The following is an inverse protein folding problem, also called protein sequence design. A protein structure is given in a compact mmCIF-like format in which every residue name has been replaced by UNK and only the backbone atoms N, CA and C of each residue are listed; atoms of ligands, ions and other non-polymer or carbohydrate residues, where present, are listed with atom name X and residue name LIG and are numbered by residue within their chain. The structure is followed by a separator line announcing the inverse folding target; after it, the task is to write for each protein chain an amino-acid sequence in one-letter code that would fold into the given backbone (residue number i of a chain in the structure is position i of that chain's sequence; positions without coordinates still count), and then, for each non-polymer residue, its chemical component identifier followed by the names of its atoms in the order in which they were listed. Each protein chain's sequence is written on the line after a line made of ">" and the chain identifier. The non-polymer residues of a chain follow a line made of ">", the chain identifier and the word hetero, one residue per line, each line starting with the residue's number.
data_IF_125262578281
#
_entry.id   IF_125262578281
#
_cell.length_a   1.000
_cell.length_b   1.000
_cell.length_c   1.000
_cell.angle_alpha   90.00
_cell.angle_beta   90.00
_cell.angle_gamma   90.00
#
_symmetry.space_group_name_H-M   'P 1'
#
loop_
_entity.id
_entity.type
_entity.pdbx_description
1 polymer ?
#
# COMPACT_ATOMS: atom_id res chain seq x y z
N UNK A 1 6.12 29.92 -9.39
CA UNK A 1 6.04 30.10 -11.24
C UNK A 1 6.96 29.31 -11.91
N UNK A 2 7.87 28.07 -12.23
CA UNK A 2 8.42 27.83 -13.00
C UNK A 2 7.93 27.89 -14.53
N UNK A 3 8.62 28.70 -15.05
CA UNK A 3 8.38 28.74 -16.86
C UNK A 3 10.00 28.25 -17.54
N UNK A 4 9.80 27.85 -18.44
CA UNK A 4 11.04 27.14 -19.35
C UNK A 4 11.18 25.84 -19.15
N UNK A 5 12.33 25.31 -19.17
CA UNK A 5 12.78 23.82 -19.10
C UNK A 5 12.70 23.62 -17.98
N UNK A 6 13.01 23.91 -16.89
CA UNK A 6 12.80 23.87 -15.48
C UNK A 6 11.09 23.81 -15.15
N UNK A 7 10.36 23.52 -15.63
CA UNK A 7 9.10 23.29 -15.26
C UNK A 7 8.54 22.05 -16.28
N UNK A 8 9.14 21.44 -17.73
CA UNK A 8 9.26 20.33 -17.98
C UNK A 8 9.94 19.38 -17.14
N UNK A 9 9.22 18.29 -16.79
CA UNK A 9 9.60 17.35 -15.77
C UNK A 9 9.82 16.02 -16.38
N UNK A 10 10.85 14.67 -15.92
CA UNK A 10 10.47 13.51 -16.55
C UNK A 10 10.93 12.78 -15.50
N UNK A 11 9.81 11.65 -15.42
CA UNK A 11 9.66 10.64 -14.20
C UNK A 11 11.06 9.17 -14.56
N UNK A 12 11.38 8.62 -13.72
CA UNK A 12 11.87 7.62 -13.71
C UNK A 12 12.17 7.07 -12.44
N UNK A 13 11.64 5.57 -12.88
CA UNK A 13 11.55 4.34 -12.07
C UNK A 13 12.94 3.46 -11.89
N UNK A 14 12.68 3.62 -10.38
CA UNK A 14 13.89 2.32 -9.60
C UNK A 14 13.14 0.71 -9.86
N UNK A 15 13.08 0.59 -10.41
CA UNK A 15 12.33 -1.11 -10.59
C UNK A 15 13.49 -2.18 -11.01
N UNK A 16 14.04 -3.19 -9.89
CA UNK A 16 15.22 -3.85 -10.66
C UNK A 16 14.45 -5.04 -10.71
N UNK A 17 12.86 -5.49 -10.88
CA UNK A 17 12.65 -6.76 -11.32
C UNK A 17 11.45 -6.56 -12.68
N UNK A 18 11.83 -5.19 -13.34
CA UNK A 18 11.29 -4.73 -14.23
C UNK A 18 9.50 -5.03 -14.13
N UNK A 19 8.88 -5.20 -13.31
CA UNK A 19 7.01 -5.22 -13.28
C UNK A 19 6.86 -4.45 -13.33
N UNK A 20 6.94 -3.33 -12.95
CA UNK A 20 6.18 -1.90 -13.01
C UNK A 20 7.08 -1.00 -14.08
N UNK A 21 6.40 -0.31 -14.80
CA UNK A 21 6.62 0.64 -15.66
C UNK A 21 6.05 2.08 -15.41
N UNK A 22 6.85 3.30 -15.76
CA UNK A 22 6.66 4.53 -15.56
C UNK A 22 6.60 5.61 -16.72
N UNK A 23 5.39 6.40 -17.15
CA UNK A 23 5.13 6.97 -17.91
C UNK A 23 6.56 8.29 -17.67
N UNK A 24 7.29 8.66 -18.75
CA UNK A 24 8.44 9.89 -18.45
C UNK A 24 8.10 11.14 -18.25
N UNK A 25 6.58 11.22 -19.11
CA UNK A 25 6.22 12.80 -19.38
C UNK A 25 4.78 12.57 -18.28
N UNK A 26 3.82 11.67 -17.83
CA UNK A 26 2.92 11.81 -17.09
C UNK A 26 3.05 11.30 -15.79
N UNK A 27 4.17 10.81 -15.41
CA UNK A 27 4.37 9.82 -13.97
C UNK A 27 3.68 8.18 -14.06
N UNK A 28 2.72 8.28 -14.99
CA UNK A 28 1.40 7.02 -14.54
C UNK A 28 2.41 5.90 -14.40
N UNK A 29 2.29 5.23 -13.57
CA UNK A 29 2.55 3.62 -13.61
C UNK A 29 1.89 2.68 -13.40
N UNK A 30 2.19 1.96 -14.16
CA UNK A 30 1.67 0.95 -14.79
C UNK A 30 2.09 -0.42 -14.41
N UNK A 31 1.63 -1.92 -14.36
CA UNK A 31 2.02 -3.37 -14.36
C UNK A 31 2.40 -4.04 -16.15
N UNK A 32 3.85 -4.00 -16.23
CA UNK A 32 4.46 -4.50 -17.34
C UNK A 32 4.06 -5.82 -17.42
N UNK A 33 3.38 -6.83 -16.57
CA UNK A 33 2.84 -8.02 -16.37
C UNK A 33 2.32 -8.16 -15.45
N UNK A 34 1.01 -10.00 -15.26
CA UNK A 34 0.30 -9.87 -14.30
C UNK A 34 1.55 -10.27 -13.11
N UNK A 35 0.30 -10.33 -12.07
CA UNK A 35 1.88 -10.68 -10.77
C UNK A 35 0.66 -11.78 -10.49
N UNK A 36 1.42 -12.92 -9.28
CA UNK A 36 1.28 -13.57 -9.02
C UNK A 36 0.53 -13.84 -7.56
N UNK A 37 0.29 -14.69 -7.13
CA UNK A 37 -0.62 -14.90 -5.98
C UNK A 37 -0.04 -15.03 -5.17
N UNK A 38 1.30 -15.15 -4.81
CA UNK A 38 2.64 -14.62 -3.92
C UNK A 38 3.29 -13.42 -4.25
N UNK A 39 2.23 -12.33 -4.84
CA UNK A 39 2.89 -10.93 -4.39
C UNK A 39 2.55 -10.10 -3.46
N UNK A 40 2.82 -9.66 -2.73
CA UNK A 40 2.65 -8.98 -1.16
C UNK A 40 2.86 -7.32 -1.63
N UNK A 41 2.65 -6.71 -3.05
CA UNK A 41 2.95 -5.59 -2.89
C UNK A 41 4.52 -5.14 -3.28
N UNK A 42 4.61 -4.23 -3.59
CA UNK A 42 6.51 -3.54 -3.79
C UNK A 42 6.30 -1.79 -3.42
N UNK A 43 7.72 -1.69 -2.76
CA UNK A 43 8.03 0.01 -2.48
C UNK A 43 9.05 0.01 -3.65
N UNK A 44 8.50 0.86 -4.30
CA UNK A 44 9.22 1.67 -5.89
C UNK A 44 10.10 2.79 -5.43
N UNK A 45 10.69 3.45 -6.02
CA UNK A 45 11.68 5.01 -5.80
C UNK A 45 11.24 5.65 -7.40
N UNK A 46 10.59 6.63 -7.20
CA UNK A 46 10.78 7.39 -8.21
C UNK A 46 11.83 8.72 -8.15
N UNK A 47 12.40 8.66 -9.28
CA UNK A 47 13.25 10.10 -9.77
C UNK A 47 12.43 10.94 -10.51
N UNK A 48 12.52 12.26 -10.11
CA UNK A 48 12.32 13.44 -11.01
C UNK A 48 13.16 14.42 -11.09
N UNK A 49 13.65 14.39 -12.32
CA UNK A 49 14.64 15.57 -12.88
C UNK A 49 13.69 16.52 -13.64
N UNK A 50 13.88 17.43 -13.46
CA UNK A 50 13.84 19.02 -14.29
C UNK A 50 14.78 18.97 -15.96
N UNK A 51 14.32 19.76 -16.75
CA UNK A 51 15.11 20.03 -18.14
C UNK A 51 16.08 20.69 -18.06
N UNK A 52 16.41 21.65 -16.66
CA UNK A 52 17.73 22.40 -16.08
C UNK A 52 19.02 22.36 -16.53
N UNK A 53 19.96 23.10 -16.84
CA UNK A 53 21.42 22.87 -16.60
C UNK A 53 22.34 23.83 -16.22
N UNK A 54 22.42 22.96 -14.85
CA UNK A 54 22.81 21.77 -14.71
C UNK A 54 21.24 21.18 -14.30
N UNK A 55 20.55 19.74 -14.43
CA UNK A 55 19.53 19.37 -13.87
C UNK A 55 19.30 19.36 -12.59
N UNK A 56 17.83 19.51 -12.14
CA UNK A 56 18.05 19.57 -10.28
C UNK A 56 17.07 17.85 -10.64
N UNK A 57 17.25 17.13 -9.48
CA UNK A 57 16.52 15.65 -9.10
C UNK A 57 15.84 15.69 -7.85
N UNK A 58 14.69 15.18 -8.11
CA UNK A 58 13.69 15.37 -6.55
C UNK A 58 13.80 13.19 -6.49
N UNK A 59 13.50 12.68 -5.34
CA UNK A 59 13.64 11.46 -5.35
C UNK A 59 11.70 11.15 -4.22
N UNK A 60 11.06 10.35 -4.67
CA UNK A 60 9.95 9.75 -3.64
C UNK A 60 9.80 8.17 -3.90
N UNK A 61 8.77 8.01 -2.94
CA UNK A 61 8.65 6.40 -2.70
C UNK A 61 7.34 6.14 -2.88
N UNK A 62 6.93 5.11 -3.29
CA UNK A 62 5.65 4.90 -4.06
C UNK A 62 5.24 3.52 -3.22
N UNK A 63 4.27 3.60 -2.30
CA UNK A 63 4.21 1.91 -1.83
C UNK A 63 2.88 1.19 -2.46
N UNK A 64 3.23 0.23 -2.92
CA UNK A 64 2.11 -0.66 -4.03
C UNK A 64 1.64 -2.23 -3.47
N UNK A 65 0.61 -1.87 -2.97
CA UNK A 65 0.08 -3.26 -2.36
C UNK A 65 -1.50 -3.60 -3.22
N UNK A 66 -1.60 -4.81 -2.96
CA UNK A 66 -2.72 -5.82 -3.58
C UNK A 66 -3.78 -5.14 -3.02
N UNK A 67 -4.93 -4.79 -4.15
CA UNK A 67 -6.30 -4.70 -3.15
C UNK A 67 -7.15 -5.80 -2.63
N UNK A 68 -6.87 -5.79 -1.21
CA UNK A 68 -7.39 -6.49 -0.15
C UNK A 68 -6.30 -7.22 0.31
N UNK A 69 -5.12 -6.74 0.53
CA UNK A 69 -4.10 -6.63 1.60
C UNK A 69 -4.52 -5.42 3.42
N UNK A 70 -5.09 -4.51 2.26
CA UNK A 70 -5.70 -3.68 3.94
C UNK A 70 -7.26 -3.83 3.96
N UNK A 71 -6.96 -4.81 5.25
CA UNK A 71 -8.60 -5.77 5.35
C UNK A 71 -9.24 -4.54 6.63
N UNK A 72 -8.69 -3.71 6.88
CA UNK A 72 -8.96 -2.85 7.80
C UNK A 72 -9.40 -3.63 9.06
N UNK A 73 -10.31 -3.28 10.20
CA UNK A 73 -11.00 -3.84 11.04
C UNK A 73 -10.97 -5.61 11.08
N UNK A 74 -9.79 -6.12 11.65
CA UNK A 74 -9.86 -7.63 11.66
C UNK A 74 -10.04 -8.20 13.10
N UNK A 75 -11.12 -9.32 12.54
CA UNK A 75 -10.99 -10.17 14.45
C UNK A 75 -9.79 -10.44 15.05
N UNK A 76 -9.25 -10.25 15.96
CA UNK A 76 -8.35 -11.24 16.11
C UNK A 76 -8.24 -13.05 15.74
N UNK A 77 -9.82 -13.67 16.10
CA UNK A 77 -9.83 -14.86 15.40
C UNK A 77 -10.71 -15.19 14.30
N UNK A 78 -10.61 -16.02 13.39
CA UNK A 78 -12.05 -16.05 12.59
C UNK A 78 -12.70 -16.92 13.27
N UNK A 79 -12.96 -17.90 14.36
CA UNK A 79 -13.65 -18.48 14.66
C UNK A 79 -13.59 -18.50 16.44
N UNK A 80 -14.57 -18.07 17.53
CA UNK A 80 -14.57 -18.00 18.83
C UNK A 80 -15.76 -19.04 19.11
N UNK A 81 -14.85 -19.96 19.73
CA UNK A 81 -15.97 -20.93 20.10
C UNK A 81 -15.81 -20.48 21.62
N UNK A 82 -17.16 -21.17 22.28
CA UNK A 82 -17.63 -20.89 23.71
C UNK A 82 -18.69 -21.64 24.45
N UNK A 83 -18.17 -22.10 25.27
CA UNK A 83 -19.36 -23.03 26.08
C UNK A 83 -20.28 -22.33 27.17
N UNK A 84 -21.78 -22.48 27.31
CA UNK A 84 -22.61 -21.91 28.72
C UNK A 84 -22.92 -23.14 29.44
N UNK A 85 -23.23 -22.73 30.59
CA UNK A 85 -23.80 -23.85 31.19
C UNK A 85 -25.44 -23.76 31.26
N UNK A 86 -26.36 -24.62 31.02
CA UNK A 86 -27.70 -24.49 31.20
C UNK A 86 -28.50 -24.21 32.78
N UNK A 87 -29.12 -23.03 32.17
CA UNK A 87 -29.43 -22.58 33.96
C UNK A 87 -28.95 -21.25 34.07
N UNK A 88 -27.61 -20.45 33.38
CA UNK A 88 -26.62 -19.62 33.90
C UNK A 88 -27.94 -18.06 34.01
N UNK A 89 -27.30 -17.79 34.86
CA UNK A 89 -28.10 -16.48 35.38
C UNK A 89 -28.56 -14.98 34.06
N UNK A 90 -29.77 -14.85 34.05
CA UNK A 90 -29.76 -13.50 33.33
C UNK A 90 -28.27 -12.60 33.35
N UNK A 91 -28.09 -12.54 32.45
CA UNK A 91 -26.65 -11.58 32.51
C UNK A 91 -25.51 -11.97 32.51
N UNK A 92 -25.26 -13.22 32.22
CA UNK A 92 -24.07 -13.59 32.55
C UNK A 92 -23.15 -13.71 31.39
N UNK A 93 -22.16 -13.31 31.68
CA UNK A 93 -21.46 -13.11 30.39
C UNK A 93 -20.47 -13.77 29.44
N UNK A 94 -20.87 -14.27 28.07
CA UNK A 94 -20.35 -15.19 27.29
C UNK A 94 -18.94 -15.29 26.76
N UNK A 95 -18.64 -14.34 26.02
CA UNK A 95 -17.65 -13.86 25.38
C UNK A 95 -16.99 -12.37 25.16
N UNK A 96 -16.22 -12.38 24.79
CA UNK A 96 -15.39 -10.76 24.38
C UNK A 96 -15.20 -10.90 22.84
N UNK A 97 -15.01 -10.23 21.40
CA UNK A 97 -14.54 -10.16 20.50
C UNK A 97 -13.91 -9.16 20.52
N UNK A 98 -12.80 -9.12 19.51
CA UNK A 98 -12.03 -8.01 19.63
C UNK A 98 -11.72 -7.43 18.10
N UNK A 99 -11.36 -6.62 16.91
CA UNK A 99 -11.04 -6.15 15.99
C UNK A 99 -10.01 -5.26 15.83
N UNK A 100 -9.22 -5.25 15.52
CA UNK A 100 -8.28 -4.13 15.19
C UNK A 100 -7.63 -4.19 14.38
N UNK A 101 -7.52 -3.23 13.56
CA UNK A 101 -6.48 -2.63 12.11
C UNK A 101 -5.51 -2.83 12.47
N UNK A 102 -4.87 -3.75 11.57
CA UNK A 102 -3.36 -4.52 11.94
C UNK A 102 -2.32 -2.88 11.44
N UNK A 103 -3.30 -2.00 10.53
CA UNK A 103 -1.80 -0.57 10.37
C UNK A 103 -2.31 0.48 11.45
N UNK A 104 -3.27 0.36 11.76
CA UNK A 104 -3.36 1.48 13.30
C UNK A 104 -3.19 0.54 14.75
N UNK A 105 -1.60 0.29 15.03
CA UNK A 105 -1.23 0.10 15.91
C UNK A 105 -0.80 1.35 16.52
N UNK A 106 -1.88 2.01 17.53
CA UNK A 106 -1.77 2.90 18.55
C UNK A 106 -1.22 2.63 20.31
#
# INVERSE_FOLDING_TARGET
>A
DDRGENGTIQFMLSDEENLFDISADSGEISLRRRVGAFFTGRKLQVVVSDRGRPSLTSTCLVFIHLKGEHDGLQFTNKVYNTTVKENSRAGTFIANVEASDPADSR
#
